data_IF_397752607570
#
_entry.id   IF_397752607570
#
_cell.length_a   1.000
_cell.length_b   1.000
_cell.length_c   1.000
_cell.angle_alpha   90.00
_cell.angle_beta   90.00
_cell.angle_gamma   90.00
#
_symmetry.space_group_name_H-M   'P 1'
#
loop_
_entity.id
_entity.type
_entity.pdbx_description
1 polymer ?
#
# COMPACT_ATOMS: atom_id res chain seq x y z
N UNK A 1 12.73 -6.66 -32.23
CA UNK A 1 13.04 -7.02 -30.63
C UNK A 1 11.91 -6.52 -29.76
N UNK A 2 10.83 -7.59 -29.08
CA UNK A 2 9.81 -6.84 -28.24
C UNK A 2 11.42 -6.79 -26.82
N UNK A 3 10.87 -5.61 -26.55
CA UNK A 3 11.72 -5.34 -25.06
C UNK A 3 10.99 -6.06 -24.21
N UNK A 4 10.99 -7.44 -24.13
CA UNK A 4 10.41 -7.83 -22.88
C UNK A 4 11.06 -7.34 -21.33
N UNK A 5 10.41 -6.77 -20.49
CA UNK A 5 10.75 -5.99 -18.95
C UNK A 5 11.06 -7.34 -18.60
N UNK A 6 12.73 -7.48 -17.80
CA UNK A 6 13.38 -7.84 -16.72
C UNK A 6 12.37 -9.31 -15.76
N UNK A 7 11.34 -8.28 -15.48
CA UNK A 7 9.99 -9.35 -14.76
C UNK A 7 8.86 -10.09 -16.12
N UNK A 8 9.57 -10.03 -17.15
CA UNK A 8 8.26 -10.72 -18.40
C UNK A 8 7.18 -10.24 -18.55
N UNK A 9 6.72 -8.76 -17.73
CA UNK A 9 5.90 -8.53 -17.59
C UNK A 9 5.69 -7.40 -19.70
N UNK A 10 4.58 -7.18 -20.27
CA UNK A 10 4.62 -6.58 -21.59
C UNK A 10 4.87 -4.78 -20.70
N UNK A 11 4.48 -4.52 -21.90
CA UNK A 11 4.76 -2.99 -21.57
C UNK A 11 3.34 -2.12 -20.57
N UNK A 12 2.56 -2.58 -21.06
CA UNK A 12 1.34 -2.00 -20.95
C UNK A 12 1.05 -2.51 -19.22
N UNK A 13 1.64 -3.73 -19.05
CA UNK A 13 1.17 -5.16 -18.07
C UNK A 13 1.82 -4.07 -16.55
N UNK A 14 0.92 -3.60 -16.01
CA UNK A 14 1.44 -3.34 -14.24
C UNK A 14 1.87 -4.39 -13.44
N UNK A 15 2.74 -4.06 -12.30
CA UNK A 15 3.34 -4.86 -11.72
C UNK A 15 2.29 -5.56 -10.50
N UNK A 16 1.88 -6.81 -10.40
CA UNK A 16 1.11 -7.46 -9.49
C UNK A 16 1.07 -6.56 -8.13
N UNK A 17 -0.17 -6.20 -7.78
CA UNK A 17 -0.53 -6.16 -6.79
C UNK A 17 -2.00 -6.51 -6.13
N UNK A 18 -2.06 -6.10 -4.32
CA UNK A 18 -2.71 -6.66 -3.68
C UNK A 18 -2.75 -5.49 -2.57
N UNK A 19 -4.15 -5.23 -2.15
CA UNK A 19 -4.43 -4.41 -0.48
C UNK A 19 -5.11 -5.25 0.30
N UNK A 20 -4.95 -5.17 1.49
CA UNK A 20 -5.39 -5.70 2.88
C UNK A 20 -6.14 -4.49 4.19
N UNK A 21 -7.22 -4.67 4.22
CA UNK A 21 -7.34 -3.61 5.22
C UNK A 21 -7.94 -4.07 6.76
N UNK A 22 -7.94 -3.47 7.02
CA UNK A 22 -8.03 -3.87 8.89
C UNK A 22 -6.75 -4.70 9.73
N UNK A 23 -5.56 -4.74 9.09
CA UNK A 23 -4.13 -5.25 9.44
C UNK A 23 -3.45 -4.68 10.49
N UNK A 24 -4.10 -3.91 11.37
CA UNK A 24 -3.36 -3.25 12.71
C UNK A 24 -4.62 -3.36 13.99
N UNK A 25 -4.19 -3.76 15.02
CA UNK A 25 -5.19 -3.85 15.62
C UNK A 25 -5.68 -2.85 16.28
N UNK A 26 -4.81 -1.80 16.51
CA UNK A 26 -4.94 -0.44 17.31
C UNK A 26 -5.02 0.87 16.43
N UNK A 27 -4.66 0.67 15.44
CA UNK A 27 -5.34 1.90 14.70
C UNK A 27 -6.58 1.96 13.95
N UNK A 28 -7.33 2.73 13.75
CA UNK A 28 -8.75 2.97 13.85
C UNK A 28 -8.91 2.22 12.30
N UNK A 29 -8.17 3.09 11.67
CA UNK A 29 -7.95 2.48 10.21
C UNK A 29 -6.63 1.90 9.82
N UNK A 30 -6.59 1.11 9.19
CA UNK A 30 -5.53 0.56 8.37
C UNK A 30 -5.20 -0.75 7.47
N UNK A 31 -4.22 0.03 6.50
CA UNK A 31 -4.00 -0.57 5.10
C UNK A 31 -2.94 -1.09 4.73
N UNK A 32 -2.59 -2.24 4.17
CA UNK A 32 -1.24 -3.14 3.97
C UNK A 32 -1.28 -3.43 2.21
N UNK A 33 -0.25 -2.21 1.45
CA UNK A 33 0.01 -2.35 0.06
C UNK A 33 0.82 -3.08 -0.24
N UNK A 34 0.80 -3.55 -0.98
CA UNK A 34 2.33 -4.12 -2.00
C UNK A 34 1.89 -4.46 -3.62
N UNK A 35 2.76 -3.72 -4.34
CA UNK A 35 3.21 -3.66 -6.02
C UNK A 35 4.11 -4.04 -6.17
N UNK A 36 4.21 -5.29 -6.64
CA UNK A 36 6.13 -6.14 -7.44
C UNK A 36 6.82 -6.37 -5.54
N UNK A 37 7.66 -5.49 -5.52
CA UNK A 37 8.52 -5.76 -4.10
C UNK A 37 8.18 -4.43 -3.42
N UNK A 38 7.82 -3.45 -4.23
CA UNK A 38 7.03 -2.43 -3.33
C UNK A 38 6.27 -2.65 -1.78
N UNK A 39 6.37 -2.25 -0.64
CA UNK A 39 5.56 -2.66 0.84
C UNK A 39 5.68 -1.45 1.04
N UNK A 40 4.15 -1.04 1.42
CA UNK A 40 3.44 -0.09 2.40
C UNK A 40 2.79 -0.18 3.39
N UNK A 41 2.58 0.02 4.84
CA UNK A 41 2.16 0.08 5.94
C UNK A 41 1.58 1.39 5.92
N UNK A 42 -0.21 1.54 5.74
CA UNK A 42 -0.96 2.65 6.77
C UNK A 42 -1.56 2.74 7.67
N UNK A 43 -1.41 3.50 8.61
CA UNK A 43 -2.21 3.65 9.70
C UNK A 43 -2.62 5.07 9.57
N UNK A 44 -4.29 5.06 10.17
CA UNK A 44 -5.13 6.37 10.74
C UNK A 44 -5.31 6.20 11.95
N UNK A 45 -5.00 6.93 12.58
CA UNK A 45 -5.23 7.64 13.77
C UNK A 45 -6.27 8.89 13.96
N UNK A 46 -6.88 8.31 15.20
CA UNK A 46 -7.83 9.69 15.19
C UNK A 46 -7.55 11.36 15.31
N UNK A 47 -8.04 12.11 15.05
CA UNK A 47 -7.64 13.58 14.97
C UNK A 47 -7.98 13.88 16.62
N UNK A 48 -6.85 14.01 17.35
CA UNK A 48 -7.12 14.37 18.75
C UNK A 48 -7.15 15.90 18.72
N UNK A 49 -8.27 16.61 18.79
CA UNK A 49 -8.24 18.16 18.91
C UNK A 49 -7.44 18.02 20.30
N UNK A 50 -6.47 18.99 20.36
CA UNK A 50 -5.45 19.57 21.40
C UNK A 50 -6.46 20.81 21.65
N UNK A 51 -6.98 20.67 23.47
CA UNK A 51 -7.70 21.08 23.74
C UNK A 51 -6.74 22.37 24.42
N UNK A 52 -6.60 24.05 24.23
CA UNK A 52 -5.85 25.05 24.69
C UNK A 52 -6.61 24.54 26.40
N UNK A 53 -6.05 24.59 26.97
CA UNK A 53 -5.33 24.92 28.43
C UNK A 53 -5.80 26.43 29.08
#
# INVERSE_FOLDING_TARGET
MEIDRDDGRSPSQLRPLSCSHNVLHRAHGSASWSQGDTKVLAAVMDLKLEKEE
#
